data_IF_036107949408
#
_entry.id   IF_036107949408
#
_cell.length_a   1.000
_cell.length_b   1.000
_cell.length_c   1.000
_cell.angle_alpha   90.00
_cell.angle_beta   90.00
_cell.angle_gamma   90.00
#
_symmetry.space_group_name_H-M   'P 1'
#
loop_
_entity.id
_entity.type
_entity.pdbx_description
1 polymer ?
#
# COMPACT_ATOMS: atom_id res chain seq x y z
N UNK A 1 -6.09 0.28 -18.99
CA UNK A 1 -6.90 -0.87 -19.21
C UNK A 1 -5.91 -1.79 -18.86
N UNK A 2 -5.89 -2.47 -17.46
CA UNK A 2 -5.41 -3.57 -16.94
C UNK A 2 -5.28 -4.78 -17.47
N UNK A 3 -4.09 -5.64 -17.66
CA UNK A 3 -4.07 -6.91 -18.56
C UNK A 3 -4.86 -8.07 -17.52
N UNK A 4 -4.73 -7.55 -16.54
CA UNK A 4 -5.18 -8.79 -15.71
C UNK A 4 -7.32 -8.94 -15.92
N UNK A 5 -7.56 -7.49 -16.06
CA UNK A 5 -8.94 -6.74 -15.97
C UNK A 5 -9.19 -7.55 -17.77
N UNK A 6 -8.07 -7.47 -18.65
CA UNK A 6 -8.07 -7.76 -19.97
C UNK A 6 -8.69 -9.27 -19.81
N UNK A 7 -7.70 -10.37 -19.33
CA UNK A 7 -7.58 -12.01 -19.06
C UNK A 7 -8.83 -12.08 -18.14
N UNK A 8 -9.17 -11.69 -17.33
CA UNK A 8 -10.79 -11.99 -16.75
C UNK A 8 -11.85 -12.02 -17.39
N UNK A 9 -11.78 -11.08 -18.21
CA UNK A 9 -12.87 -10.67 -19.22
C UNK A 9 -13.50 -11.95 -20.71
N UNK A 10 -11.94 -12.23 -20.77
CA UNK A 10 -11.64 -13.02 -21.86
C UNK A 10 -11.51 -14.55 -21.83
N UNK A 11 -11.32 -15.02 -20.53
CA UNK A 11 -11.27 -16.46 -19.44
C UNK A 11 -12.34 -16.51 -18.89
N UNK A 12 -13.27 -18.03 -19.94
CA UNK A 12 -14.64 -18.09 -18.94
C UNK A 12 -14.11 -19.27 -17.69
N UNK A 13 -14.23 -18.56 -16.64
CA UNK A 13 -13.76 -19.03 -15.33
C UNK A 13 -14.45 -21.06 -15.47
N UNK A 14 -16.11 -21.12 -16.17
CA UNK A 14 -16.76 -22.30 -15.85
C UNK A 14 -15.98 -23.11 -17.10
N UNK A 15 -15.82 -22.36 -17.85
CA UNK A 15 -15.30 -23.79 -19.18
C UNK A 15 -13.56 -23.92 -18.45
N UNK A 16 -12.99 -22.84 -18.24
CA UNK A 16 -11.20 -23.50 -17.60
C UNK A 16 -11.42 -24.22 -16.55
N UNK A 17 -12.02 -24.00 -15.24
CA UNK A 17 -12.41 -24.91 -14.20
C UNK A 17 -13.11 -26.42 -14.74
N UNK A 18 -13.73 -26.67 -15.58
CA UNK A 18 -14.46 -27.48 -15.74
C UNK A 18 -13.60 -28.68 -16.77
N UNK A 19 -12.26 -28.12 -17.11
CA UNK A 19 -10.88 -29.21 -17.57
C UNK A 19 -10.22 -29.90 -16.46
N UNK A 20 -10.60 -28.72 -15.21
CA UNK A 20 -10.18 -30.27 -14.06
C UNK A 20 -11.09 -31.11 -13.39
N UNK A 21 -12.44 -30.61 -13.45
CA UNK A 21 -13.35 -31.23 -12.43
C UNK A 21 -14.94 -30.80 -13.14
N UNK A 22 -15.20 -31.94 -13.47
CA UNK A 22 -17.10 -31.72 -13.99
C UNK A 22 -18.04 -31.22 -12.76
N UNK A 23 -18.74 -29.86 -13.69
CA UNK A 23 -19.21 -28.93 -12.88
C UNK A 23 -20.42 -29.12 -13.22
N UNK A 24 -21.37 -29.33 -12.57
CA UNK A 24 -23.12 -29.38 -12.85
C UNK A 24 -23.61 -27.95 -12.58
N UNK A 25 -24.32 -27.43 -13.48
CA UNK A 25 -25.49 -26.05 -13.36
C UNK A 25 -26.14 -26.41 -11.71
N UNK A 26 -25.81 -25.26 -11.03
CA UNK A 26 -26.82 -25.54 -9.83
C UNK A 26 -27.49 -23.92 -9.67
N UNK A 27 -28.28 -23.51 -9.82
CA UNK A 27 -28.92 -22.43 -10.11
C UNK A 27 -28.51 -21.53 -11.21
N UNK A 28 -27.60 -20.29 -10.51
CA UNK A 28 -26.90 -19.57 -11.14
C UNK A 28 -25.41 -19.85 -10.67
N UNK A 29 -25.10 -20.78 -10.52
CA UNK A 29 -23.88 -20.93 -10.16
C UNK A 29 -23.84 -22.59 -11.12
N UNK A 30 -22.15 -23.24 -10.70
CA UNK A 30 -21.45 -24.50 -10.61
C UNK A 30 -21.07 -25.08 -9.78
N UNK A 31 -21.44 -26.35 -9.80
CA UNK A 31 -20.79 -27.21 -8.66
C UNK A 31 -20.51 -28.40 -8.87
N UNK A 32 -19.02 -28.75 -8.54
CA UNK A 32 -18.66 -30.36 -8.27
C UNK A 32 -17.67 -30.59 -7.62
N UNK A 33 -16.79 -31.68 -7.79
CA UNK A 33 -15.89 -31.97 -6.37
C UNK A 33 -14.91 -30.92 -6.57
N UNK A 34 -14.39 -30.90 -5.25
CA UNK A 34 -13.31 -29.83 -5.18
C UNK A 34 -11.75 -30.33 -5.96
N UNK A 35 -11.02 -29.93 -6.56
CA UNK A 35 -9.87 -29.74 -7.38
C UNK A 35 -8.82 -30.49 -6.42
N UNK A 36 -9.26 -29.14 -4.99
CA UNK A 36 -7.59 -28.90 -4.54
C UNK A 36 -7.42 -29.80 -3.15
N UNK A 37 -8.74 -30.83 -2.74
CA UNK A 37 -9.01 -32.36 -1.77
C UNK A 37 -9.97 -32.95 -2.35
N UNK A 38 -9.36 -34.28 -1.80
CA UNK A 38 -10.08 -35.17 -1.82
C UNK A 38 -11.39 -35.33 -1.30
N UNK A 39 -12.30 -35.47 -2.10
CA UNK A 39 -14.05 -35.46 -1.29
C UNK A 39 -15.07 -36.55 -1.64
N UNK A 40 -16.59 -36.69 -1.48
CA UNK A 40 -16.71 -37.55 -2.30
C UNK A 40 -18.57 -36.91 -2.81
N UNK A 41 -18.56 -35.64 -1.59
CA UNK A 41 -20.18 -34.77 -1.61
C UNK A 41 -19.22 -33.39 -2.30
N UNK A 42 -20.06 -32.92 -3.71
CA UNK A 42 -19.69 -31.85 -4.60
C UNK A 42 -19.55 -30.24 -3.40
N UNK A 43 -18.33 -29.92 -2.95
CA UNK A 43 -18.24 -28.71 -2.45
C UNK A 43 -17.94 -27.35 -2.69
N UNK A 44 -17.53 -27.53 -3.90
CA UNK A 44 -16.60 -27.01 -4.89
C UNK A 44 -17.68 -26.21 -5.96
N UNK A 45 -17.94 -24.99 -5.70
CA UNK A 45 -18.68 -24.13 -6.41
C UNK A 45 -18.04 -22.72 -7.17
N UNK A 46 -18.51 -22.59 -8.29
CA UNK A 46 -18.04 -21.48 -9.29
C UNK A 46 -19.29 -20.27 -9.84
N UNK A 47 -18.92 -19.13 -9.67
CA UNK A 47 -19.79 -17.98 -9.47
C UNK A 47 -19.60 -17.25 -10.79
N UNK A 48 -20.03 -17.15 -11.80
CA UNK A 48 -19.98 -17.27 -13.25
C UNK A 48 -19.95 -15.30 -13.53
N UNK A 49 -21.34 -14.86 -12.85
CA UNK A 49 -21.69 -13.77 -12.47
C UNK A 49 -20.55 -12.72 -11.79
N UNK A 50 -19.74 -13.98 -10.90
CA UNK A 50 -19.00 -12.84 -9.78
C UNK A 50 -17.07 -13.23 -10.45
N UNK A 51 -17.31 -14.10 -11.42
CA UNK A 51 -15.92 -14.38 -11.75
C UNK A 51 -14.91 -14.93 -10.98
N UNK A 52 -15.57 -15.47 -9.68
CA UNK A 52 -14.70 -16.15 -8.86
C UNK A 52 -15.60 -17.86 -8.33
N UNK A 53 -14.60 -18.32 -7.49
CA UNK A 53 -14.85 -20.11 -7.16
C UNK A 53 -14.55 -19.97 -5.24
N UNK A 54 -15.36 -20.81 -5.25
CA UNK A 54 -15.34 -21.57 -3.57
C UNK A 54 -15.55 -22.73 -3.22
N UNK A 55 -14.53 -23.65 -2.28
CA UNK A 55 -14.76 -24.80 -1.93
C UNK A 55 -15.17 -24.34 -0.81
N UNK A 56 -16.84 -24.85 -0.19
CA UNK A 56 -17.36 -25.26 1.16
C UNK A 56 -17.06 -26.39 2.16
N UNK A 57 -15.92 -27.21 1.37
CA UNK A 57 -15.49 -28.59 2.20
C UNK A 57 -14.09 -27.77 2.76
N UNK A 58 -13.43 -28.97 2.64
CA UNK A 58 -12.71 -29.16 4.29
C UNK A 58 -11.45 -27.98 3.72
N UNK A 59 -11.43 -27.65 2.29
CA UNK A 59 -10.09 -26.19 2.42
C UNK A 59 -10.08 -25.20 2.43
N UNK A 60 -11.27 -24.56 2.46
CA UNK A 60 -12.57 -23.33 2.75
C UNK A 60 -11.63 -22.54 1.60
N UNK A 61 -11.31 -22.79 0.80
CA UNK A 61 -10.23 -22.06 -0.28
C UNK A 61 -11.25 -21.16 -1.38
N UNK A 62 -11.12 -20.04 -2.03
CA UNK A 62 -12.08 -19.22 -3.08
C UNK A 62 -11.19 -18.85 -3.83
N UNK A 63 -11.52 -17.69 -4.74
CA UNK A 63 -10.86 -16.60 -5.57
C UNK A 63 -11.11 -16.71 -6.65
N UNK A 64 -10.65 -15.87 -7.70
CA UNK A 64 -10.47 -15.73 -8.92
C UNK A 64 -10.06 -16.89 -9.68
N UNK A 65 -9.75 -16.69 -11.38
CA UNK A 65 -9.18 -17.22 -11.92
C UNK A 65 -7.38 -17.68 -11.86
N UNK A 66 -7.22 -16.35 -11.62
CA UNK A 66 -5.55 -16.30 -11.63
C UNK A 66 -5.55 -16.83 -9.62
N UNK A 67 -5.86 -17.11 -8.54
CA UNK A 67 -5.99 -17.77 -7.52
C UNK A 67 -6.17 -19.42 -7.75
N UNK A 68 -7.06 -19.62 -8.43
CA UNK A 68 -7.45 -20.74 -9.53
C UNK A 68 -5.68 -21.31 -9.63
N UNK A 69 -5.15 -20.83 -10.59
CA UNK A 69 -4.79 -21.25 -11.50
C UNK A 69 -3.08 -21.62 -10.58
N UNK A 70 -2.80 -20.50 -9.89
CA UNK A 70 -1.86 -20.53 -9.07
C UNK A 70 -1.68 -21.69 -7.58
N UNK A 71 -2.95 -22.03 -7.23
CA UNK A 71 -3.38 -23.42 -6.60
C UNK A 71 -2.80 -24.11 -7.86
N UNK A 72 -3.53 -24.25 -8.26
CA UNK A 72 -3.74 -26.14 -9.30
C UNK A 72 -2.04 -26.31 -10.07
N UNK A 73 -1.20 -25.28 -10.40
CA UNK A 73 -0.29 -25.40 -11.19
C UNK A 73 0.95 -25.41 -10.19
N UNK A 74 0.23 -24.97 -8.62
CA UNK A 74 1.80 -24.29 -7.94
C UNK A 74 2.66 -23.82 -8.09
N UNK A 75 2.53 -22.46 -9.08
CA UNK A 75 2.90 -21.33 -9.47
C UNK A 75 2.58 -20.23 -8.65
N UNK A 76 3.55 -18.73 -8.99
CA UNK A 76 3.42 -17.77 -8.85
C UNK A 76 2.17 -17.13 -9.36
N UNK A 77 1.88 -15.61 -9.18
CA UNK A 77 0.84 -15.03 -10.00
C UNK A 77 1.50 -14.65 -11.52
N UNK A 78 2.88 -14.22 -11.48
CA UNK A 78 3.61 -14.01 -12.99
C UNK A 78 3.25 -15.01 -14.03
N UNK A 79 3.59 -16.72 -13.07
CA UNK A 79 3.15 -17.72 -14.17
C UNK A 79 1.89 -17.84 -14.71
N UNK A 80 0.87 -17.59 -13.36
CA UNK A 80 -0.48 -17.78 -13.65
C UNK A 80 -0.73 -16.77 -15.04
N UNK A 81 -0.25 -15.77 -14.53
CA UNK A 81 -0.51 -14.36 -15.45
C UNK A 81 -0.08 -15.06 -17.03
N UNK A 82 1.13 -15.79 -17.48
CA UNK A 82 1.36 -15.97 -18.54
C UNK A 82 0.59 -17.22 -18.90
N UNK A 83 0.20 -17.92 -18.52
CA UNK A 83 -1.08 -18.92 -18.49
C UNK A 83 -2.12 -18.56 -18.87
N UNK A 84 -2.58 -17.52 -18.30
CA UNK A 84 -3.75 -17.15 -18.20
C UNK A 84 -4.18 -16.12 -19.83
N UNK A 85 -3.01 -15.42 -19.67
CA UNK A 85 -2.57 -14.68 -21.13
C UNK A 85 -2.58 -15.34 -22.13
N UNK A 86 -1.68 -16.46 -22.59
CA UNK A 86 -1.88 -17.72 -23.87
C UNK A 86 -3.30 -17.89 -23.78
N UNK A 87 -3.75 -18.46 -22.68
CA UNK A 87 -5.52 -18.97 -22.83
C UNK A 87 -6.31 -18.23 -23.27
N UNK A 88 -6.42 -16.59 -23.07
CA UNK A 88 -6.74 -15.34 -23.49
C UNK A 88 -5.97 -15.25 -24.99
N UNK A 89 -5.37 -15.13 -25.59
CA UNK A 89 -4.74 -14.90 -26.58
C UNK A 89 -4.42 -13.83 -26.55
N UNK A 90 -3.88 -12.86 -25.36
CA UNK A 90 -3.34 -11.97 -25.04
C UNK A 90 -1.85 -11.87 -24.73
N UNK A 91 -1.29 -11.17 -25.83
CA UNK A 91 0.55 -11.11 -25.76
C UNK A 91 0.84 -10.24 -24.52
N UNK A 92 1.36 -11.10 -23.83
CA UNK A 92 1.99 -10.41 -22.81
C UNK A 92 3.55 -9.30 -23.64
N UNK A 93 3.30 -8.43 -23.18
CA UNK A 93 4.49 -7.69 -23.90
C UNK A 93 5.31 -8.08 -22.60
N UNK A 94 6.73 -9.22 -22.72
CA UNK A 94 8.05 -9.57 -21.91
C UNK A 94 8.34 -8.00 -22.08
N UNK A 95 8.51 -7.82 -20.42
CA UNK A 95 9.41 -6.53 -20.13
C UNK A 95 10.57 -6.48 -20.59
N UNK A 96 10.80 -5.44 -21.48
CA UNK A 96 12.28 -5.26 -22.81
C UNK A 96 12.97 -5.76 -21.65
N UNK A 97 14.14 -6.66 -21.52
CA UNK A 97 14.89 -6.38 -20.95
C UNK A 97 15.95 -5.30 -20.68
N UNK A 98 15.85 -4.63 -21.68
CA UNK A 98 16.55 -3.25 -21.40
C UNK A 98 15.93 -2.24 -20.29
N UNK A 99 14.50 -2.78 -19.99
CA UNK A 99 13.34 -1.60 -19.39
C UNK A 99 13.83 -2.47 -18.07
N UNK A 100 14.15 -4.06 -18.09
CA UNK A 100 14.20 -4.34 -16.37
C UNK A 100 14.97 -3.86 -16.25
N UNK A 101 16.33 -3.97 -16.40
CA UNK A 101 17.56 -3.54 -16.22
C UNK A 101 17.34 -1.70 -16.27
N UNK A 102 17.10 -1.36 -16.90
CA UNK A 102 16.71 0.12 -16.18
C UNK A 102 16.16 0.38 -14.55
N UNK A 103 15.05 -0.42 -14.42
CA UNK A 103 13.75 -0.31 -12.77
C UNK A 103 15.24 -0.85 -12.03
N UNK A 104 15.63 -2.34 -12.22
CA UNK A 104 16.37 -2.84 -11.40
C UNK A 104 17.82 -1.56 -10.85
N UNK A 105 18.11 -0.84 -12.03
CA UNK A 105 19.22 0.16 -11.58
C UNK A 105 18.84 1.34 -11.05
N UNK A 106 17.32 2.20 -10.91
CA UNK A 106 16.75 2.93 -10.18
C UNK A 106 16.62 2.44 -8.70
N UNK A 107 16.04 1.26 -8.59
CA UNK A 107 15.98 0.75 -7.50
C UNK A 107 17.16 0.44 -6.64
N UNK A 108 18.50 0.51 -7.71
CA UNK A 108 19.68 0.23 -6.94
C UNK A 108 19.98 1.60 -6.44
N UNK A 109 19.82 2.70 -7.22
CA UNK A 109 20.09 3.75 -6.75
C UNK A 109 19.56 4.42 -5.56
N UNK A 110 18.56 4.22 -5.17
CA UNK A 110 17.51 4.32 -4.20
C UNK A 110 18.02 4.42 -2.66
N UNK A 111 18.42 2.57 -3.23
CA UNK A 111 19.08 1.74 -1.68
C UNK A 111 20.08 2.06 -1.58
N UNK A 112 21.18 2.60 -2.78
CA UNK A 112 22.26 3.28 -2.11
C UNK A 112 22.50 4.76 -1.40
N UNK A 113 21.27 5.32 -1.89
CA UNK A 113 20.77 6.73 -1.45
C UNK A 113 20.08 6.26 0.16
N UNK A 114 19.70 5.50 0.03
CA UNK A 114 18.96 4.92 2.20
C UNK A 114 20.26 4.54 2.92
N UNK A 115 21.19 4.02 2.02
CA UNK A 115 22.49 3.71 2.96
C UNK A 115 23.34 4.78 3.22
N UNK A 116 23.37 5.58 2.33
CA UNK A 116 24.20 6.81 2.19
C UNK A 116 23.33 7.62 3.47
N UNK A 117 22.13 7.95 3.56
CA UNK A 117 21.63 8.90 4.28
C UNK A 117 21.14 8.27 5.83
N UNK A 118 21.13 6.69 5.98
CA UNK A 118 21.53 5.77 7.23
C UNK A 118 23.05 6.44 7.85
N UNK A 119 24.19 6.32 6.99
CA UNK A 119 25.11 6.91 7.65
C UNK A 119 25.34 8.05 7.97
N UNK A 120 24.81 8.94 7.03
CA UNK A 120 25.04 10.94 7.52
C UNK A 120 24.09 10.59 8.71
N UNK A 121 23.17 9.97 9.38
CA UNK A 121 22.09 10.52 10.40
C UNK A 121 23.43 10.28 11.94
N UNK A 122 24.61 8.98 11.65
CA UNK A 122 25.25 8.65 12.57
C UNK A 122 26.49 9.80 12.93
N UNK A 123 26.62 10.99 11.68
CA UNK A 123 27.48 11.94 12.08
C UNK A 123 27.66 12.79 13.13
N UNK A 124 28.08 14.10 13.49
CA UNK A 124 27.93 15.04 14.08
C UNK A 124 26.88 15.34 13.83
N UNK A 125 27.09 16.02 12.42
CA UNK A 125 26.35 17.18 11.48
C UNK A 125 24.87 16.82 11.91
N UNK A 126 24.58 15.58 12.13
CA UNK A 126 23.01 14.92 12.67
C UNK A 126 22.72 14.84 13.84
N UNK A 127 23.28 15.86 14.49
CA UNK A 127 22.97 15.62 16.32
C UNK A 127 21.41 16.24 16.22
N UNK A 128 20.72 17.28 15.61
CA UNK A 128 19.55 17.79 15.66
C UNK A 128 18.81 16.97 15.39
N UNK A 129 18.89 16.13 14.00
CA UNK A 129 18.26 15.60 13.56
C UNK A 129 18.11 14.02 14.40
N UNK A 130 18.58 13.47 14.75
CA UNK A 130 18.99 12.32 16.14
C UNK A 130 18.04 13.08 17.46
N UNK A 131 18.07 13.65 17.40
CA UNK A 131 17.77 14.26 18.92
C UNK A 131 15.92 14.70 18.30
N UNK A 132 15.71 14.91 17.26
CA UNK A 132 14.56 14.92 16.61
C UNK A 132 13.73 13.99 17.14
N UNK A 133 14.21 12.60 16.15
CA UNK A 133 13.73 11.59 16.21
C UNK A 133 13.22 11.09 17.41
N UNK A 134 15.00 10.87 18.13
CA UNK A 134 14.80 9.96 19.42
C UNK A 134 13.97 11.12 20.63
N UNK A 135 14.71 12.24 20.39
CA UNK A 135 13.74 12.84 21.65
C UNK A 135 12.61 13.85 21.93
N UNK A 136 12.52 14.57 20.19
CA UNK A 136 11.41 15.13 19.91
C UNK A 136 10.03 13.87 19.89
N UNK A 137 10.32 12.90 18.83
CA UNK A 137 9.48 11.63 18.08
C UNK A 137 9.25 10.59 19.60
N UNK A 138 10.44 10.52 19.93
CA UNK A 138 10.31 9.13 21.17
C UNK A 138 10.63 8.13 20.53
N UNK A 139 11.34 8.05 19.38
CA UNK A 139 11.65 7.04 18.35
C UNK A 139 12.60 6.34 18.88
N UNK A 140 13.17 4.80 19.54
CA UNK A 140 13.86 4.11 19.71
C UNK A 140 14.91 4.06 18.75
N UNK A 141 16.23 3.68 19.02
CA UNK A 141 16.91 3.63 18.16
C UNK A 141 17.18 2.06 17.34
N UNK A 142 16.65 1.25 17.61
CA UNK A 142 16.11 -0.17 16.80
C UNK A 142 14.70 0.66 15.84
N UNK A 143 13.86 1.42 16.00
CA UNK A 143 12.84 1.61 15.12
C UNK A 143 13.45 2.74 14.49
N UNK A 144 14.58 3.43 14.69
CA UNK A 144 14.81 4.76 13.93
C UNK A 144 16.22 3.48 12.31
N UNK A 145 16.56 1.98 13.14
CA UNK A 145 17.67 1.46 12.16
C UNK A 145 16.55 0.91 11.49
N UNK A 146 15.44 -0.15 11.91
CA UNK A 146 14.92 -0.71 11.04
C UNK A 146 13.77 -0.10 10.45
N UNK A 147 13.41 1.42 10.50
CA UNK A 147 13.36 1.78 9.38
C UNK A 147 14.19 2.39 8.31
N UNK A 148 15.48 2.37 8.28
CA UNK A 148 16.58 2.93 7.49
C UNK A 148 16.38 4.32 7.95
N UNK A 149 15.98 5.02 8.89
CA UNK A 149 15.83 6.39 8.82
C UNK A 149 17.60 6.98 8.67
N UNK A 150 17.46 8.33 8.07
CA UNK A 150 18.25 9.22 7.29
C UNK A 150 18.37 10.74 7.88
N UNK A 151 19.73 11.00 7.48
CA UNK A 151 20.10 12.58 7.22
C UNK A 151 20.45 12.73 6.21
N UNK A 152 19.54 13.85 5.12
CA UNK A 152 20.20 14.13 4.42
C UNK A 152 21.03 15.53 4.77
N UNK A 153 22.17 16.04 4.55
CA UNK A 153 23.27 16.99 4.98
C UNK A 153 22.87 18.21 3.84
N UNK A 154 22.95 19.00 5.03
CA UNK A 154 22.84 20.65 4.13
C UNK A 154 24.48 20.73 2.94
N UNK A 155 23.79 21.00 1.50
CA UNK A 155 24.47 20.98 0.69
C UNK A 155 24.11 20.85 -0.73
N UNK A 156 25.09 20.81 -1.84
CA UNK A 156 23.84 20.84 -2.97
C UNK A 156 24.29 19.06 -3.53
N UNK A 157 25.52 18.39 -3.52
CA UNK A 157 26.15 18.00 -4.48
C UNK A 157 26.34 16.43 -3.23
N UNK A 158 26.37 16.06 -1.82
CA UNK A 158 27.03 14.85 -1.33
C UNK A 158 26.11 13.35 -1.88
N UNK A 159 25.19 13.73 -1.85
CA UNK A 159 24.46 12.05 -2.31
C UNK A 159 25.05 11.77 -3.76
N UNK A 160 25.01 13.27 -4.61
CA UNK A 160 25.41 13.04 -6.49
C UNK A 160 26.86 12.34 -6.26
N UNK A 161 28.05 13.12 -5.70
CA UNK A 161 29.03 12.89 -5.74
C UNK A 161 29.71 11.63 -4.97
N UNK A 162 28.71 10.95 -4.03
CA UNK A 162 28.56 9.44 -3.18
C UNK A 162 28.00 8.74 -4.40
N UNK A 163 26.80 9.06 -5.47
CA UNK A 163 26.29 7.54 -6.39
C UNK A 163 27.51 7.87 -7.42
N UNK A 164 28.12 8.81 -7.76
CA UNK A 164 28.79 8.90 -9.23
C UNK A 164 30.35 8.06 -8.77
N UNK A 165 30.85 8.06 -7.49
CA UNK A 165 32.33 7.42 -7.52
C UNK A 165 31.85 6.07 -7.14
N UNK A 166 30.42 5.95 -7.46
CA UNK A 166 30.08 4.12 -7.43
C UNK A 166 29.49 4.11 -8.63
N UNK A 167 29.73 5.19 -9.54
CA UNK A 167 29.44 4.58 -10.99
C UNK A 167 28.08 4.33 -11.65
N UNK A 168 27.37 5.29 -10.84
CA UNK A 168 25.91 5.79 -11.24
C UNK A 168 25.85 7.02 -12.17
N UNK A 169 25.00 6.98 -13.36
CA UNK A 169 24.85 8.18 -13.93
C UNK A 169 23.86 9.09 -13.22
N UNK A 170 24.15 10.59 -13.75
CA UNK A 170 23.37 11.52 -13.44
C UNK A 170 22.05 11.71 -13.70
N UNK A 171 21.61 11.21 -15.29
CA UNK A 171 20.43 10.68 -15.56
C UNK A 171 19.64 10.05 -14.80
N UNK A 172 20.09 8.49 -14.58
CA UNK A 172 19.51 7.22 -13.72
C UNK A 172 19.22 8.09 -12.15
N UNK A 173 19.91 8.80 -11.45
CA UNK A 173 19.87 9.25 -10.44
C UNK A 173 18.55 10.13 -10.41
N UNK A 174 18.58 11.29 -11.37
CA UNK A 174 17.42 12.25 -11.63
C UNK A 174 16.52 11.26 -12.04
N UNK A 175 16.19 10.27 -12.82
CA UNK A 175 15.12 9.27 -13.19
C UNK A 175 14.68 8.18 -11.84
N UNK A 176 15.27 8.62 -10.75
CA UNK A 176 15.02 7.67 -9.77
C UNK A 176 14.59 8.92 -8.73
N UNK A 177 14.22 9.71 -8.91
CA UNK A 177 13.90 11.12 -8.42
C UNK A 177 14.88 11.03 -7.13
N UNK A 178 16.14 11.20 -6.84
CA UNK A 178 16.87 11.45 -6.20
C UNK A 178 17.64 12.76 -6.21
N UNK A 179 17.87 13.15 -7.44
CA UNK A 179 18.29 14.37 -7.56
C UNK A 179 17.09 15.18 -8.39
N UNK A 180 17.36 16.55 -8.67
CA UNK A 180 16.73 17.15 -9.22
C UNK A 180 17.08 18.10 -10.16
N UNK A 181 16.82 17.94 -11.75
CA UNK A 181 16.68 18.33 -12.97
C UNK A 181 17.14 19.62 -12.70
N UNK A 182 18.23 20.25 -13.38
CA UNK A 182 18.47 21.66 -12.96
C UNK A 182 17.94 22.73 -14.45
N UNK A 183 17.31 23.76 -14.58
CA UNK A 183 17.38 24.57 -15.81
C UNK A 183 18.50 24.90 -16.46
N UNK A 184 18.50 25.33 -18.00
CA UNK A 184 19.52 25.16 -18.37
C UNK A 184 21.02 26.10 -18.30
N UNK A 185 21.47 25.53 -17.60
CA UNK A 185 22.96 25.93 -17.87
C UNK A 185 23.48 25.95 -16.19
N UNK A 186 22.49 25.31 -15.27
CA UNK A 186 22.94 24.50 -13.87
C UNK A 186 23.48 22.91 -13.68
N UNK A 187 24.23 22.82 -12.95
CA UNK A 187 24.49 20.94 -12.31
C UNK A 187 23.03 20.57 -11.76
N UNK A 188 22.69 19.08 -12.23
CA UNK A 188 21.52 18.54 -11.15
C UNK A 188 22.66 18.41 -9.79
N UNK A 189 21.09 18.49 -8.74
CA UNK A 189 21.53 18.65 -7.30
C UNK A 189 20.48 17.46 -5.99
N UNK A 190 21.38 17.12 -5.12
CA UNK A 190 20.72 16.99 -4.50
C UNK A 190 19.07 17.21 -4.14
N UNK A 191 17.98 16.13 -4.30
CA UNK A 191 16.75 16.62 -4.13
C UNK A 191 16.46 16.73 -2.44
N UNK A 192 17.05 16.00 -1.47
CA UNK A 192 16.77 16.43 0.28
C UNK A 192 18.09 16.68 0.21
N UNK A 193 17.86 18.06 1.13
CA UNK A 193 19.41 18.76 1.83
C UNK A 193 18.57 19.36 2.71
N UNK A 194 19.42 19.16 4.19
CA UNK A 194 18.78 19.85 5.91
C UNK A 194 17.68 19.20 6.19
N UNK A 195 17.74 17.61 5.92
CA UNK A 195 15.99 16.66 6.21
C UNK A 195 16.52 15.65 6.67
N UNK A 196 15.58 14.78 7.60
CA UNK A 196 15.57 13.81 8.28
C UNK A 196 14.56 13.01 6.75
N UNK A 197 15.45 12.03 6.41
CA UNK A 197 14.73 11.51 5.65
C UNK A 197 13.99 9.50 5.39
N UNK A 198 13.14 9.62 5.06
CA UNK A 198 12.39 8.65 5.73
C UNK A 198 12.14 7.20 4.09
N UNK A 199 12.80 6.70 4.03
CA UNK A 199 12.59 5.43 2.85
C UNK A 199 11.29 5.09 2.88
N UNK A 200 10.58 5.14 1.69
CA UNK A 200 9.83 4.59 0.99
C UNK A 200 10.00 3.13 0.59
N UNK A 201 9.14 1.66 0.88
CA UNK A 201 9.23 0.91 0.23
C UNK A 201 8.36 0.44 -0.61
N UNK A 202 8.22 -0.58 -1.43
CA UNK A 202 6.84 -1.21 -1.61
C UNK A 202 6.51 -2.18 -1.33
N UNK A 203 5.48 -3.00 -1.45
CA UNK A 203 4.97 -3.60 -1.09
C UNK A 203 5.74 -5.61 -0.52
N UNK A 204 6.90 -5.35 -1.88
CA UNK A 204 7.85 -6.22 -1.14
C UNK A 204 9.24 -5.50 -0.44
N UNK A 205 9.15 -4.60 0.11
CA UNK A 205 10.68 -4.24 0.74
C UNK A 205 11.18 -3.66 0.19
N UNK A 206 11.34 -3.87 -1.51
CA UNK A 206 12.08 -2.71 -1.52
C UNK A 206 11.73 -1.27 -2.13
N UNK A 207 12.87 -0.82 -1.37
CA UNK A 207 13.27 0.97 -1.71
C UNK A 207 12.71 2.03 -2.64
N UNK A 208 11.97 2.33 -2.85
CA UNK A 208 11.63 3.17 -4.41
C UNK A 208 11.14 4.49 -4.15
N UNK A 209 11.57 4.72 -2.96
CA UNK A 209 11.39 6.26 -2.80
C UNK A 209 11.76 6.90 -1.56
N UNK A 210 11.75 8.22 -1.81
CA UNK A 210 12.72 8.47 -0.20
C UNK A 210 11.26 9.76 0.04
N UNK A 211 11.21 10.46 1.39
CA UNK A 211 10.46 11.42 2.13
C UNK A 211 11.46 12.54 2.80
N UNK A 212 11.32 13.63 2.83
CA UNK A 212 12.30 14.09 3.47
C UNK A 212 12.16 15.43 4.43
N UNK A 213 11.44 15.07 5.69
CA UNK A 213 11.08 15.84 6.81
C UNK A 213 12.07 17.24 7.44
N UNK A 214 11.76 18.22 6.98
CA UNK A 214 12.23 19.22 7.38
C UNK A 214 12.72 19.86 9.29
N UNK A 215 13.15 20.80 9.51
CA UNK A 215 13.32 20.75 10.68
C UNK A 215 13.15 21.92 11.17
N UNK A 216 13.02 22.59 10.45
CA UNK A 216 13.31 24.29 10.59
C UNK A 216 12.54 24.98 10.15
N UNK A 217 11.11 24.25 9.71
CA UNK A 217 10.36 25.18 9.10
C UNK A 217 10.35 25.40 7.53
N UNK A 218 10.84 24.51 7.32
CA UNK A 218 11.11 24.33 5.37
C UNK A 218 9.39 24.08 5.28
N UNK A 219 9.25 24.70 3.79
CA UNK A 219 8.01 24.20 2.80
C UNK A 219 8.85 23.13 1.77
N UNK A 220 7.95 22.41 1.45
CA UNK A 220 7.47 21.74 2.10
C UNK A 220 8.13 21.10 3.68
N UNK A 221 6.89 20.97 4.29
CA UNK A 221 7.09 20.50 5.80
C UNK A 221 7.64 18.83 5.58
N UNK A 222 6.83 18.20 4.38
CA UNK A 222 7.31 16.60 3.78
C UNK A 222 7.69 16.64 2.28
N UNK A 223 8.46 16.79 1.99
CA UNK A 223 9.35 16.75 0.65
C UNK A 223 9.27 15.15 0.26
N UNK A 224 8.43 14.58 -0.97
CA UNK A 224 8.48 13.44 -1.52
C UNK A 224 9.41 13.56 -2.80
N UNK A 225 10.05 12.33 -2.99
CA UNK A 225 10.72 11.58 -4.24
C UNK A 225 9.08 12.08 -5.08
N UNK A 226 9.10 12.62 -6.66
CA UNK A 226 8.69 12.83 -7.88
C UNK A 226 8.37 11.46 -8.12
N UNK A 227 6.86 11.14 -8.87
CA UNK A 227 6.36 9.75 -9.65
C UNK A 227 7.64 9.90 -10.46
N UNK A 228 8.53 8.78 -10.08
CA UNK A 228 9.08 7.88 -11.03
C UNK A 228 8.48 6.30 -11.86
N UNK A 229 9.37 5.79 -12.69
CA UNK A 229 9.08 4.59 -13.33
C UNK A 229 9.33 3.40 -12.03
N UNK A 230 9.15 3.53 -10.68
CA UNK A 230 9.54 2.40 -9.96
C UNK A 230 8.50 3.10 -8.79
N UNK A 231 7.86 4.42 -8.52
CA UNK A 231 7.47 4.81 -7.57
C UNK A 231 6.29 5.34 -8.63
N UNK A 232 5.08 5.64 -7.85
CA UNK A 232 3.53 5.52 -7.78
C UNK A 232 3.29 5.64 -6.52
N UNK A 233 3.30 7.25 -6.10
CA UNK A 233 2.53 7.54 -4.72
C UNK A 233 0.91 7.17 -4.52
N UNK A 234 -0.25 6.70 -6.08
CA UNK A 234 -1.06 6.78 -5.81
C UNK A 234 -1.14 5.55 -6.00
N UNK A 235 -0.40 4.80 -5.71
CA UNK A 235 -0.18 3.13 -5.79
C UNK A 235 0.55 2.29 -4.89
N UNK A 236 1.08 3.52 -3.83
CA UNK A 236 2.11 3.08 -2.43
C UNK A 236 1.41 3.16 -1.46
N UNK A 237 1.30 2.07 -0.54
CA UNK A 237 1.12 2.63 1.16
C UNK A 237 2.76 2.09 1.69
N UNK A 238 2.96 3.52 2.41
CA UNK A 238 3.43 3.67 3.34
C UNK A 238 3.42 2.44 4.60
N UNK A 239 4.93 1.86 4.83
CA UNK A 239 4.77 0.40 5.93
C UNK A 239 3.61 -0.69 5.75
N UNK A 240 3.11 -1.01 4.35
CA UNK A 240 2.54 -2.05 3.73
C UNK A 240 3.26 -2.97 4.32
N UNK A 241 4.83 -3.28 3.72
CA UNK A 241 5.54 -4.03 3.57
C UNK A 241 5.86 -4.43 5.37
N UNK A 242 6.53 -3.47 6.01
CA UNK A 242 5.86 -4.04 7.36
C UNK A 242 5.23 -4.52 8.13
N UNK A 243 3.74 -3.97 7.64
CA UNK A 243 2.47 -4.69 8.08
C UNK A 243 1.88 -5.44 7.82
N UNK A 244 2.24 -6.19 6.80
CA UNK A 244 1.82 -7.46 5.62
C UNK A 244 1.32 -8.47 6.84
N UNK A 245 1.99 -8.57 7.60
CA UNK A 245 1.56 -10.10 8.41
C UNK A 245 0.99 -10.12 9.60
N UNK A 246 1.12 -8.87 10.05
CA UNK A 246 0.00 -8.41 11.00
C UNK A 246 -1.32 -7.94 10.21
N UNK A 247 -1.08 -7.47 9.43
CA UNK A 247 -2.58 -7.31 8.49
C UNK A 247 -3.53 -8.49 8.30
N UNK A 248 -2.44 -9.34 7.85
CA UNK A 248 -2.97 -10.88 7.05
C UNK A 248 -3.83 -11.99 8.64
N UNK A 249 -2.66 -11.43 9.81
CA UNK A 249 -3.20 -12.47 10.79
C UNK A 249 -4.34 -11.77 11.86
N UNK A 250 -4.59 -10.05 11.60
CA UNK A 250 -5.80 -10.01 12.68
C UNK A 250 -6.69 -9.53 11.51
N UNK A 251 -6.29 -9.82 10.35
CA UNK A 251 -7.88 -9.43 9.65
C UNK A 251 -8.14 -8.02 9.27
N UNK A 252 -7.62 -6.99 10.17
CA UNK A 252 -7.41 -5.74 10.22
C UNK A 252 -6.25 -5.05 9.45
N UNK A 253 -6.49 -3.91 9.00
CA UNK A 253 -5.58 -2.88 8.59
C UNK A 253 -5.82 -1.35 9.24
N UNK A 254 -5.01 -0.94 10.24
CA UNK A 254 -5.38 0.56 10.00
C UNK A 254 -4.93 1.59 9.34
N UNK A 255 -5.15 2.73 8.46
CA UNK A 255 -5.13 3.58 7.80
C UNK A 255 -5.08 4.81 8.07
N UNK A 256 -3.74 5.40 8.15
CA UNK A 256 -3.70 7.18 8.56
C UNK A 256 -3.06 7.63 7.64
N UNK A 257 -2.32 9.01 7.55
CA UNK A 257 -2.14 10.00 6.73
C UNK A 257 -0.34 9.98 6.29
N UNK A 258 -0.17 10.35 7.98
CA UNK A 258 1.69 10.34 7.69
C UNK A 258 2.64 9.17 8.13
N UNK A 259 4.25 9.65 7.81
CA UNK A 259 4.62 9.01 8.18
C UNK A 259 5.07 8.31 9.79
N UNK A 260 5.05 9.91 10.04
CA UNK A 260 5.09 9.31 11.90
C UNK A 260 3.96 8.63 12.39
N UNK A 261 2.78 8.82 11.93
CA UNK A 261 1.53 8.28 12.48
C UNK A 261 1.62 6.65 12.52
N UNK A 262 2.06 6.04 11.65
CA UNK A 262 3.10 4.79 11.29
C UNK A 262 4.00 4.20 12.11
N UNK A 263 5.39 4.97 12.00
CA UNK A 263 6.22 5.03 13.24
C UNK A 263 5.70 4.43 14.53
N UNK A 264 5.38 5.61 15.14
CA UNK A 264 4.91 5.37 16.34
C UNK A 264 3.96 4.37 16.92
N UNK A 265 3.19 3.82 16.04
CA UNK A 265 2.43 2.69 16.31
C UNK A 265 3.09 1.80 16.30
N UNK A 266 4.01 1.46 14.77
CA UNK A 266 4.81 0.21 14.87
C UNK A 266 5.86 0.48 16.59
N UNK A 267 6.57 0.87 16.69
CA UNK A 267 7.33 1.09 17.88
C UNK A 267 6.66 0.13 19.19
N UNK A 268 5.60 0.81 19.54
CA UNK A 268 4.71 0.33 20.31
C UNK A 268 3.98 -0.78 20.48
N UNK A 269 3.93 -1.73 18.96
CA UNK A 269 3.23 -2.91 18.64
C UNK A 269 2.51 -3.07 18.10
N UNK A 270 1.94 -1.32 17.22
CA UNK A 270 0.37 -1.55 16.74
C UNK A 270 1.08 -1.78 15.10
N UNK A 271 1.31 -3.51 14.60
CA UNK A 271 2.17 -3.13 13.36
C UNK A 271 0.83 -3.35 12.50
N UNK A 272 -0.05 -3.59 12.25
CA UNK A 272 -1.01 -3.17 11.42
C UNK A 272 -1.49 -1.83 10.26
N UNK A 273 -0.25 -1.29 10.90
CA UNK A 273 -1.19 0.56 10.14
C UNK A 273 -0.22 0.45 9.10
N UNK A 274 -0.48 1.31 8.22
CA UNK A 274 -0.10 2.04 6.98
C UNK A 274 -0.66 3.47 6.85
N UNK A 275 0.11 4.30 5.79
CA UNK A 275 -0.33 5.75 5.90
C UNK A 275 -0.26 5.91 3.94
N UNK A 276 -1.13 6.82 3.38
CA UNK A 276 -1.13 7.86 2.14
C UNK A 276 -0.63 8.61 1.93
N UNK A 277 0.45 8.86 2.86
CA UNK A 277 1.58 10.31 2.75
C UNK A 277 1.30 10.90 1.52
N UNK A 278 -0.03 11.52 2.53
CA UNK A 278 -0.01 13.20 2.59
C UNK A 278 -1.05 13.00 1.07
N UNK A 279 -1.46 12.10 0.58
CA UNK A 279 -2.34 12.48 -0.51
C UNK A 279 -4.02 11.07 0.20
N UNK A 280 -5.01 11.36 -1.27
CA UNK A 280 -6.48 10.95 -0.31
C UNK A 280 -5.99 9.60 -0.83
N UNK A 281 -6.62 8.32 -0.36
CA UNK A 281 -6.98 7.40 -0.85
C UNK A 281 -7.53 7.51 -2.49
N UNK A 282 -6.63 6.55 -3.01
CA UNK A 282 -7.08 6.27 -4.77
C UNK A 282 -7.92 4.96 -4.48
N UNK A 283 -8.26 4.82 -5.76
CA UNK A 283 -8.75 3.10 -6.03
C UNK A 283 -8.04 2.23 -6.17
N UNK A 284 -5.98 2.58 -6.34
CA UNK A 284 -5.40 1.81 -6.23
C UNK A 284 -4.89 0.74 -4.96
N UNK A 285 -5.13 2.27 -3.83
CA UNK A 285 -4.74 1.51 -2.19
C UNK A 285 -5.97 0.83 -1.88
N UNK A 286 -7.51 1.29 -2.67
CA UNK A 286 -8.53 0.51 -1.96
C UNK A 286 -8.63 -0.80 -2.46
N UNK A 287 -8.04 -1.24 -3.75
CA UNK A 287 -8.04 -2.61 -4.00
C UNK A 287 -6.92 -3.05 -3.78
N UNK A 288 -5.70 -2.52 -3.13
CA UNK A 288 -5.04 -3.13 -2.45
C UNK A 288 -4.96 -3.54 -0.93
N UNK A 289 -5.76 -2.87 -0.47
CA UNK A 289 -6.11 -2.80 1.29
C UNK A 289 -7.13 -4.06 1.16
N UNK A 290 -7.98 -4.77 0.17
CA UNK A 290 -8.67 -5.35 0.04
C UNK A 290 -7.98 -6.77 -0.08
N UNK A 291 -6.98 -6.79 -0.68
CA UNK A 291 -6.10 -7.88 -0.92
C UNK A 291 -5.80 -8.50 0.23
N UNK A 292 -5.51 -7.71 1.57
CA UNK A 292 -5.01 -7.99 2.49
C UNK A 292 -5.51 -8.19 3.40
N UNK A 293 -7.00 -7.52 3.99
CA UNK A 293 -7.61 -7.92 5.52
C UNK A 293 -9.16 -7.19 4.65
N UNK A 294 -9.84 -8.16 5.29
CA UNK A 294 -11.45 -8.13 5.24
C UNK A 294 -11.95 -6.59 5.82
N UNK A 295 -11.28 -6.02 6.88
CA UNK A 295 -11.45 -4.81 8.20
C UNK A 295 -10.40 -4.41 7.65
N UNK A 296 -11.14 -2.66 7.31
CA UNK A 296 -10.41 -1.37 7.36
C UNK A 296 -11.11 -0.30 8.11
N UNK A 297 -9.75 0.06 8.94
CA UNK A 297 -9.99 1.42 9.49
C UNK A 297 -9.49 2.30 9.29
N UNK A 298 -10.10 3.69 9.07
CA UNK A 298 -9.38 4.99 8.68
C UNK A 298 -9.50 5.66 9.83
N UNK A 299 -7.99 6.08 10.48
CA UNK A 299 -7.62 6.81 11.84
C UNK A 299 -7.19 8.18 11.23
N UNK A 300 -7.90 8.79 10.73
CA UNK A 300 -7.52 9.97 9.95
C UNK A 300 -7.42 10.89 11.00
N UNK A 301 -6.66 12.40 10.97
CA UNK A 301 -6.77 13.42 11.64
C UNK A 301 -7.83 13.86 11.91
N UNK A 302 -8.55 14.46 12.96
CA UNK A 302 -9.92 14.87 13.30
C UNK A 302 -9.95 16.04 13.55
N UNK A 303 -9.72 16.46 12.00
CA UNK A 303 -10.16 17.99 11.78
C UNK A 303 -10.63 17.75 10.33
N UNK A 304 -11.41 18.98 9.68
CA UNK A 304 -12.13 19.32 8.56
C UNK A 304 -11.51 18.28 7.56
N UNK A 305 -10.03 18.72 7.44
CA UNK A 305 -9.64 17.83 6.10
C UNK A 305 -9.66 16.50 6.47
N UNK A 306 -8.49 16.09 7.32
CA UNK A 306 -9.48 14.59 7.82
C UNK A 306 -11.14 13.55 7.60
N UNK A 307 -11.29 14.98 8.25
CA UNK A 307 -12.82 14.16 8.11
C UNK A 307 -13.49 14.04 6.41
N UNK A 308 -13.25 15.12 5.76
CA UNK A 308 -13.39 15.15 4.43
C UNK A 308 -12.65 13.86 3.60
N UNK A 309 -11.63 13.49 4.24
CA UNK A 309 -10.73 12.82 3.31
C UNK A 309 -11.43 11.48 3.78
N UNK A 310 -11.59 11.01 5.10
CA UNK A 310 -12.67 9.80 5.54
C UNK A 310 -13.23 9.41 4.93
N UNK A 311 -14.08 10.50 4.55
CA UNK A 311 -15.62 10.86 3.94
C UNK A 311 -15.18 10.02 2.17
N UNK A 312 -14.46 11.03 1.25
CA UNK A 312 -13.98 10.22 -0.20
C UNK A 312 -13.06 9.00 0.04
N UNK A 313 -12.06 8.78 0.83
CA UNK A 313 -11.46 7.41 1.21
C UNK A 313 -12.74 6.50 1.19
N UNK A 314 -13.94 6.14 1.81
CA UNK A 314 -15.00 5.71 2.50
C UNK A 314 -15.31 5.23 1.15
N UNK A 315 -16.16 6.76 0.65
CA UNK A 315 -16.73 6.50 -0.58
C UNK A 315 -16.06 5.66 -1.76
N UNK A 316 -14.72 6.35 -1.77
CA UNK A 316 -13.91 5.37 -2.91
C UNK A 316 -13.97 3.25 -2.90
N UNK A 317 -13.86 3.27 -1.07
CA UNK A 317 -13.44 1.60 -0.83
C UNK A 317 -14.69 1.16 -1.02
N UNK A 318 -16.11 2.00 -1.09
CA UNK A 318 -17.46 1.32 -0.93
C UNK A 318 -17.47 1.21 -2.67
N UNK A 319 -17.03 1.92 -3.40
CA UNK A 319 -17.10 1.63 -4.94
C UNK A 319 -17.50 2.95 -5.62
N UNK A 320 -18.30 3.75 -4.41
CA UNK A 320 -18.70 4.96 -4.80
C UNK A 320 -18.40 5.75 -5.73
N UNK A 321 -18.78 6.99 -7.09
CA UNK A 321 -18.56 7.75 -8.05
C UNK A 321 -18.79 8.83 -6.97
N UNK A 322 -17.72 10.06 -6.30
CA UNK A 322 -18.19 10.67 -5.44
C UNK A 322 -18.98 12.14 -6.45
N UNK A 323 -20.19 12.20 -5.97
CA UNK A 323 -20.64 13.82 -6.55
C UNK A 323 -21.79 13.77 -5.88
N UNK A 324 -22.70 12.35 -5.24
CA UNK A 324 -24.11 13.08 -4.76
C UNK A 324 -24.28 12.39 -3.17
N UNK A 325 -23.81 12.77 -2.36
CA UNK A 325 -23.45 12.26 -1.13
C UNK A 325 -25.14 12.29 -0.19
N UNK A 326 -26.03 12.70 -0.82
CA UNK A 326 -26.83 12.55 0.26
C UNK A 326 -27.79 11.38 0.07
N UNK A 327 -28.41 10.98 -1.62
CA UNK A 327 -29.09 10.07 -1.64
C UNK A 327 -28.68 8.62 -1.77
N UNK A 328 -26.77 8.78 -2.02
CA UNK A 328 -26.48 7.50 -1.90
C UNK A 328 -26.29 6.95 -0.38
N UNK A 329 -25.97 7.86 0.56
CA UNK A 329 -25.87 7.03 1.68
C UNK A 329 -27.36 5.50 1.67
N UNK A 330 -28.21 6.14 1.37
CA UNK A 330 -29.49 5.10 1.48
C UNK A 330 -29.16 4.08 0.82
N UNK A 331 -28.77 3.90 -0.39
CA UNK A 331 -28.88 3.11 -1.66
C UNK A 331 -26.68 2.33 -1.22
N UNK A 332 -26.18 2.93 -0.07
CA UNK A 332 -24.94 2.90 0.21
C UNK A 332 -25.42 1.65 1.09
N UNK A 333 -26.16 1.98 2.14
CA UNK A 333 -26.69 0.69 3.15
C UNK A 333 -27.11 -0.51 2.13
N UNK A 334 -28.30 -0.26 1.12
CA UNK A 334 -28.71 -1.62 0.76
C UNK A 334 -27.26 -1.82 0.22
N UNK A 335 -26.73 -1.49 -0.53
CA UNK A 335 -25.39 -2.32 -1.39
C UNK A 335 -24.45 -2.81 -0.49
N UNK A 336 -23.95 -1.86 0.57
CA UNK A 336 -23.45 -2.91 1.76
C UNK A 336 -23.75 -4.18 2.55
N UNK A 337 -24.86 -4.27 2.60
CA UNK A 337 -25.81 -5.14 2.78
C UNK A 337 -25.65 -6.64 1.56
N UNK A 338 -25.55 -5.80 0.41
CA UNK A 338 -25.58 -7.03 -0.82
C UNK A 338 -24.29 -7.78 -1.03
N UNK A 339 -23.55 -6.65 -0.90
CA UNK A 339 -21.98 -7.36 -2.33
C UNK A 339 -20.23 -6.67 -1.23
N UNK A 340 -20.13 -6.09 -0.05
CA UNK A 340 -19.18 -6.12 0.04
C UNK A 340 -18.41 -6.80 1.18
N UNK A 341 -17.91 -7.99 1.24
CA UNK A 341 -16.62 -8.29 1.84
C UNK A 341 -15.81 -7.57 3.04
N UNK A 342 -16.57 -6.06 2.69
CA UNK A 342 -15.70 -5.31 3.35
C UNK A 342 -16.07 -4.76 4.88
N UNK A 343 -15.56 -4.78 5.82
CA UNK A 343 -16.11 -4.15 7.49
C UNK A 343 -15.30 -2.84 7.35
N UNK A 344 -15.55 -1.42 6.89
CA UNK A 344 -15.08 -0.44 6.92
C UNK A 344 -15.41 0.62 8.06
N UNK A 345 -14.27 0.75 8.51
CA UNK A 345 -14.86 1.57 9.75
C UNK A 345 -13.83 3.18 9.96
N UNK A 346 -14.55 3.87 10.95
CA UNK A 346 -13.62 5.17 10.59
C UNK A 346 -13.45 5.21 12.72
N UNK A 347 -12.12 5.21 12.79
CA UNK A 347 -11.65 5.75 14.21
C UNK A 347 -12.22 6.98 14.64
N UNK A 348 -12.91 7.12 15.98
CA UNK A 348 -13.40 8.56 16.72
C UNK A 348 -11.75 9.10 17.82
N UNK A 349 -10.71 9.65 16.52
CA UNK A 349 -9.69 10.28 17.16
C UNK A 349 -10.08 11.20 17.77
N UNK A 350 -9.40 11.70 19.32
CA UNK A 350 -9.40 12.62 19.98
C UNK A 350 -9.34 14.01 18.84
N UNK A 351 -10.35 15.09 19.32
CA UNK A 351 -10.03 16.60 18.77
C UNK A 351 -8.21 17.00 19.18
N UNK A 352 -7.31 17.43 17.92
CA UNK A 352 -6.13 18.11 18.17
C UNK A 352 -4.65 16.79 18.69
N UNK A 353 -5.41 15.45 18.48
CA UNK A 353 -4.29 14.51 18.81
C UNK A 353 -4.03 13.62 17.18
N UNK A 354 -3.04 13.89 16.85
CA UNK A 354 -2.84 12.89 15.74
C UNK A 354 -2.34 10.98 16.52
N UNK A 355 -2.40 10.30 15.49
CA UNK A 355 -2.25 8.75 16.08
C UNK A 355 -0.38 8.67 16.68
N UNK A 356 0.28 9.57 16.44
CA UNK A 356 1.85 9.59 16.88
C UNK A 356 1.63 9.57 18.30
N UNK A 357 0.71 11.24 18.71
CA UNK A 357 0.89 11.97 19.98
C UNK A 357 -0.43 10.42 20.46
N UNK A 358 -1.32 10.03 20.02
CA UNK A 358 -1.84 9.07 20.55
C UNK A 358 -1.26 8.12 21.30
N UNK A 359 -0.50 7.54 20.69
CA UNK A 359 0.42 6.22 20.62
C UNK A 359 1.40 6.78 21.95
N UNK A 360 2.01 7.84 21.94
CA UNK A 360 3.03 7.86 22.52
C UNK A 360 2.75 8.49 24.30
N UNK A 361 1.63 9.43 24.03
CA UNK A 361 1.22 9.93 25.73
C UNK A 361 -0.04 9.27 25.73
N UNK A 362 -1.03 8.56 25.37
CA UNK A 362 -2.06 8.36 26.03
C UNK A 362 -2.53 6.44 25.12
N UNK A 363 -1.61 5.43 25.03
CA UNK A 363 -1.64 4.80 24.73
C UNK A 363 -3.71 3.90 24.74
N UNK A 364 -3.85 3.71 26.04
CA UNK A 364 -5.26 3.51 26.03
C UNK A 364 -6.24 4.35 25.63
N UNK A 365 -6.34 5.42 24.62
CA UNK A 365 -7.12 6.65 24.31
C UNK A 365 -6.61 5.73 22.39
N UNK A 366 -5.73 5.65 22.22
CA UNK A 366 -5.20 5.34 21.15
C UNK A 366 -6.28 3.75 20.85
N UNK A 367 -6.13 2.68 21.68
CA UNK A 367 -6.51 1.54 21.73
C UNK A 367 -7.99 1.33 21.65
N UNK A 368 -9.03 2.33 22.80
CA UNK A 368 -10.33 2.82 23.17
C UNK A 368 -10.97 3.01 21.34
N UNK A 369 -10.09 4.26 20.55
CA UNK A 369 -10.66 4.43 19.61
C UNK A 369 -10.49 3.79 18.10
N UNK A 370 -9.67 2.73 18.15
CA UNK A 370 -9.67 1.80 17.21
C UNK A 370 -10.20 0.49 17.41
N UNK A 371 -10.73 0.34 19.12
CA UNK A 371 -11.77 -0.64 19.24
C UNK A 371 -13.15 -0.36 19.10
N UNK A 372 -13.54 1.31 19.85
CA UNK A 372 -14.52 1.78 19.24
C UNK A 372 -15.00 2.32 17.79
N UNK A 373 -13.98 1.91 16.98
CA UNK A 373 -14.03 2.05 14.92
C UNK A 373 -15.77 2.10 14.74
N UNK A 374 -16.24 2.94 14.39
CA UNK A 374 -18.15 2.88 13.90
C UNK A 374 -17.87 2.50 12.53
N UNK A 375 -18.60 1.87 12.15
CA UNK A 375 -19.18 1.35 10.86
C UNK A 375 -18.81 2.95 10.16
N UNK A 376 -18.21 2.71 8.88
CA UNK A 376 -18.64 4.01 7.77
C UNK A 376 -19.81 4.55 7.43
N UNK A 377 -21.17 3.68 7.55
CA UNK A 377 -22.15 4.22 6.93
C UNK A 377 -22.76 5.19 8.55
N UNK A 378 -22.82 4.42 9.42
CA UNK A 378 -23.03 5.05 10.53
C UNK A 378 -22.47 6.63 10.65
N UNK A 379 -21.07 6.88 10.51
CA UNK A 379 -20.08 7.52 10.87
C UNK A 379 -20.61 8.83 9.49
N UNK A 380 -21.56 8.44 8.22
CA UNK A 380 -21.75 9.06 7.20
C UNK A 380 -23.53 10.21 7.84
N UNK A 381 -24.00 9.16 8.82
CA UNK A 381 -25.33 9.23 9.01
C UNK A 381 -25.46 11.09 10.23
N UNK A 382 -24.32 10.52 10.91
CA UNK A 382 -23.94 11.19 12.34
C UNK A 382 -23.45 12.28 12.00
N UNK A 383 -22.94 12.85 11.30
CA UNK A 383 -22.13 13.90 10.91
C UNK A 383 -23.23 15.44 10.59
#
# INVERSE_FOLDING_TARGET
>A
MDVVDAIKRQVDLVAYIGRFTPLQKSGRSYRGLCPFHSEKTPSFYVFPERGTWRCFGACGEGGDVFTFVEKRENVDFRRALRILAAEAGIQLHDEDPKRRSHIERLAAIVSAAVGFYERQLREPEAAEALDYLVGVRGLSPETVAAWHLGWAPNGWHHLRDFLVNRGYTVPDMVAAGVLVDAEEGREPYDRFRGRVVIPIANERGEFVALAGRGLHGEEPKYLNSPQTEIFDKGRTLFGLHAAADAIRSQGEVVVVEGYMDVLGPWQAGYRNVVATMGTSLTRHHASLLRRFAPRIVLALDPDAAGMNAAERAGSLLLGFNGEQHAADAARAADALAADTDIDLRVAPLPAGRDPDELVRDDRPAWERAIAGAQPFVEFLLFR
#
